data_IF_004397908434
#
_entry.id   IF_004397908434
#
_cell.length_a   1.000
_cell.length_b   1.000
_cell.length_c   1.000
_cell.angle_alpha   90.00
_cell.angle_beta   90.00
_cell.angle_gamma   90.00
#
_symmetry.space_group_name_H-M   'P 1'
#
loop_
_entity.id
_entity.type
_entity.pdbx_description
1 polymer ?
#
# COMPACT_ATOMS: atom_id res chain seq x y z
N UNK A 1 -1.89 9.15 5.01
CA UNK A 1 -1.78 10.08 5.09
C UNK A 1 -1.85 10.85 3.65
N UNK A 2 -1.28 10.62 2.95
CA UNK A 2 -2.15 11.27 1.54
C UNK A 2 -3.40 11.74 1.20
N UNK A 3 -4.29 10.58 1.11
CA UNK A 3 -5.79 10.43 1.39
C UNK A 3 -6.43 12.00 2.40
N UNK A 4 -5.59 12.14 3.74
CA UNK A 4 -6.33 12.46 4.58
C UNK A 4 -5.64 14.13 4.59
N UNK A 5 -4.79 14.33 3.87
CA UNK A 5 -4.03 15.96 3.23
C UNK A 5 -5.20 16.32 2.58
N UNK A 6 -5.57 15.02 1.55
CA UNK A 6 -6.27 15.42 0.52
C UNK A 6 -7.82 16.10 0.86
N UNK A 7 -8.51 15.34 1.88
CA UNK A 7 -9.58 15.39 2.26
C UNK A 7 -9.77 17.05 3.28
N UNK A 8 -8.51 17.46 4.18
CA UNK A 8 -8.41 18.64 4.51
C UNK A 8 -8.06 19.92 3.67
N UNK A 9 -8.00 19.26 2.50
CA UNK A 9 -7.50 20.51 1.26
C UNK A 9 -9.15 20.72 0.86
N UNK A 10 -9.74 19.16 0.84
CA UNK A 10 -11.31 20.07 0.36
C UNK A 10 -12.29 20.12 1.09
N UNK A 11 -11.95 20.35 2.72
CA UNK A 11 -12.74 20.85 3.59
C UNK A 11 -12.46 22.23 3.64
N UNK A 12 -11.04 22.53 3.37
CA UNK A 12 -10.73 24.02 3.38
C UNK A 12 -11.19 24.86 1.65
N UNK A 13 -11.74 24.09 0.81
CA UNK A 13 -12.01 24.79 0.14
C UNK A 13 -13.71 24.73 -0.24
N UNK A 14 -13.96 24.15 0.92
CA UNK A 14 -15.87 23.90 1.10
C UNK A 14 -16.31 23.07 0.26
N UNK A 15 -15.49 21.75 -0.39
CA UNK A 15 -16.06 21.11 -1.37
C UNK A 15 -16.23 19.41 -1.29
N UNK A 16 -16.89 18.59 -1.97
CA UNK A 16 -16.77 17.36 -1.58
C UNK A 16 -16.25 16.59 -2.35
N UNK A 17 -16.03 16.88 -3.70
CA UNK A 17 -14.89 16.00 -4.75
C UNK A 17 -13.77 16.39 -4.83
N UNK A 18 -12.66 16.03 -5.40
CA UNK A 18 -11.44 16.31 -6.36
C UNK A 18 -11.91 17.01 -7.63
N UNK A 19 -12.68 16.56 -7.99
CA UNK A 19 -13.57 16.80 -9.67
C UNK A 19 -13.66 18.46 -8.90
N UNK A 20 -14.95 18.80 -8.14
CA UNK A 20 -14.96 20.15 -7.77
C UNK A 20 -14.05 20.77 -7.50
N UNK A 21 -13.22 20.44 -6.34
CA UNK A 21 -11.78 21.37 -6.18
C UNK A 21 -10.81 21.62 -7.25
N UNK A 22 -10.56 20.90 -8.63
CA UNK A 22 -9.68 20.57 -8.85
C UNK A 22 -10.37 22.06 -9.95
N UNK A 23 -11.94 21.78 -10.29
CA UNK A 23 -12.62 23.29 -11.53
C UNK A 23 -12.39 23.97 -10.48
N UNK A 24 -12.50 24.56 -9.42
CA UNK A 24 -12.46 26.04 -8.41
C UNK A 24 -10.74 25.95 -8.16
N UNK A 25 -10.05 25.44 -8.55
CA UNK A 25 -8.41 25.69 -8.61
C UNK A 25 -8.24 26.37 -10.12
N UNK A 26 -8.95 25.59 -11.03
CA UNK A 26 -8.62 26.11 -12.33
C UNK A 26 -8.86 27.03 -12.51
N UNK A 27 -10.18 27.55 -11.71
CA UNK A 27 -11.10 28.82 -12.30
C UNK A 27 -10.11 30.35 -11.02
N UNK A 28 -8.67 29.62 -10.61
CA UNK A 28 -8.39 30.67 -9.35
C UNK A 28 -9.30 31.25 -8.66
N UNK A 29 -10.04 30.21 -7.89
CA UNK A 29 -11.30 30.82 -6.34
C UNK A 29 -10.18 30.18 -5.86
N UNK A 30 -8.53 29.36 -5.16
CA UNK A 30 -8.13 28.78 -4.41
C UNK A 30 -6.85 29.39 -4.50
N UNK A 31 -6.90 29.94 -3.30
CA UNK A 31 -5.32 30.88 -3.25
C UNK A 31 -4.32 29.80 -2.72
N UNK A 32 -3.32 29.52 -3.50
CA UNK A 32 -2.11 28.80 -3.38
C UNK A 32 -1.20 29.23 -2.14
N UNK A 33 -1.29 30.15 -1.93
CA UNK A 33 -0.74 30.80 -0.42
C UNK A 33 -1.69 30.17 0.99
N UNK A 34 -2.67 29.71 0.82
CA UNK A 34 -2.86 28.79 1.71
C UNK A 34 -2.95 27.29 1.79
N UNK A 35 -1.93 26.56 0.91
CA UNK A 35 -1.65 25.73 0.45
C UNK A 35 -2.52 24.71 -0.51
N UNK A 36 -3.27 25.74 -1.09
CA UNK A 36 -3.70 25.05 -2.16
C UNK A 36 -3.36 24.65 -3.62
N UNK A 37 -3.24 23.31 -4.10
CA UNK A 37 -2.48 22.71 -5.30
C UNK A 37 -3.53 21.95 -6.18
N UNK A 38 -3.26 21.90 -7.52
CA UNK A 38 -4.07 21.11 -8.39
C UNK A 38 -3.62 19.57 -7.50
N UNK A 39 -4.68 19.01 -7.60
CA UNK A 39 -4.72 17.66 -7.12
C UNK A 39 -4.87 16.63 -8.31
N UNK A 40 -3.45 15.94 -8.96
CA UNK A 40 -4.13 14.75 -9.36
C UNK A 40 -3.93 13.63 -9.36
N UNK A 41 -5.07 12.58 -10.22
CA UNK A 41 -5.42 11.26 -10.09
C UNK A 41 -4.56 10.50 -9.70
N UNK A 42 -4.61 10.14 -8.50
CA UNK A 42 -3.30 8.74 -8.19
C UNK A 42 -4.23 7.21 -8.20
N UNK A 43 -3.56 6.65 -9.13
CA UNK A 43 -3.40 4.62 -9.37
C UNK A 43 -2.81 3.97 -8.63
N UNK A 44 -3.21 3.46 -7.37
CA UNK A 44 -2.29 2.60 -7.25
C UNK A 44 -2.60 1.44 -7.68
N UNK A 45 -1.23 0.73 -8.23
CA UNK A 45 -1.40 -0.71 -8.68
C UNK A 45 -0.31 -1.69 -7.75
N UNK A 46 -0.91 -3.06 -7.45
CA UNK A 46 -0.36 -3.78 -6.85
C UNK A 46 -0.23 -4.81 -7.59
N UNK A 47 0.49 -5.41 -8.32
CA UNK A 47 0.56 -6.79 -9.15
C UNK A 47 0.23 -7.81 -8.26
N UNK A 48 1.13 -8.32 -7.31
CA UNK A 48 0.95 -9.65 -6.59
C UNK A 48 0.80 -9.19 -5.30
N UNK A 49 -0.78 -8.94 -4.69
CA UNK A 49 -1.00 -8.48 -3.54
C UNK A 49 -1.13 -9.58 -2.14
N UNK A 50 -0.50 -10.87 -3.03
CA UNK A 50 -0.49 -12.28 -2.02
C UNK A 50 1.16 -11.86 -1.40
N UNK A 51 2.14 -11.54 -2.48
CA UNK A 51 3.34 -11.32 -1.92
C UNK A 51 3.71 -9.90 -0.76
N UNK A 52 2.34 -8.72 -0.60
CA UNK A 52 2.88 -7.83 0.12
C UNK A 52 1.96 -8.25 1.68
N UNK A 53 1.17 -9.31 1.90
CA UNK A 53 0.03 -9.66 2.84
C UNK A 53 1.55 -10.83 3.04
N UNK A 54 2.17 -11.67 2.52
CA UNK A 54 3.18 -12.31 3.06
C UNK A 54 3.90 -11.82 4.04
N UNK A 55 4.52 -10.77 3.46
CA UNK A 55 5.97 -9.84 3.94
C UNK A 55 5.13 -9.24 4.95
N UNK A 56 3.95 -8.23 5.20
CA UNK A 56 3.52 -7.19 6.14
C UNK A 56 2.49 -7.84 6.90
N UNK A 57 1.78 -9.27 6.34
CA UNK A 57 1.02 -9.62 7.63
C UNK A 57 -0.25 -8.85 7.26
N UNK A 58 -1.27 -9.11 8.32
CA UNK A 58 -2.45 -8.44 8.31
C UNK A 58 -2.42 -6.71 8.36
N UNK A 59 -0.93 -6.27 9.15
CA UNK A 59 -1.19 -5.04 8.94
C UNK A 59 -1.22 -4.12 7.74
N UNK A 60 -1.32 -4.59 6.83
CA UNK A 60 -1.12 -3.83 5.55
C UNK A 60 -2.94 -3.89 5.13
N UNK A 61 -3.48 -5.10 5.79
CA UNK A 61 -5.11 -5.02 4.65
C UNK A 61 -5.94 -3.83 5.74
N UNK A 62 -6.27 -3.03 6.28
CA UNK A 62 -6.46 -2.31 7.26
C UNK A 62 -6.33 -0.68 6.66
N UNK A 63 -5.01 -0.67 6.32
CA UNK A 63 -4.84 0.42 5.05
C UNK A 63 -5.48 0.46 4.20
N UNK A 64 -5.01 -0.51 3.14
CA UNK A 64 -5.66 -1.04 1.76
C UNK A 64 -7.36 -0.64 2.14
N UNK A 65 -8.06 -1.48 3.16
CA UNK A 65 -9.92 -1.32 3.53
C UNK A 65 -9.94 -0.10 3.27
N UNK A 66 -9.32 0.79 3.81
CA UNK A 66 -9.77 2.09 4.17
C UNK A 66 -9.64 2.92 2.81
N UNK A 67 -8.78 3.17 2.67
CA UNK A 67 -8.60 3.59 1.18
C UNK A 67 -9.18 2.87 0.52
N UNK A 68 -9.51 1.93 0.23
CA UNK A 68 -10.72 1.08 -1.07
C UNK A 68 -12.46 2.09 -0.58
N UNK A 69 -11.98 1.72 0.59
CA UNK A 69 -13.98 2.86 1.30
C UNK A 69 -13.60 4.66 1.21
N UNK A 70 -12.76 4.98 0.81
CA UNK A 70 -12.93 6.66 1.60
C UNK A 70 -12.01 7.34 0.47
N UNK A 71 -10.95 6.95 -0.31
CA UNK A 71 -10.05 7.46 -1.27
C UNK A 71 -10.63 8.12 -2.54
N UNK A 72 -12.09 7.48 -2.92
CA UNK A 72 -12.57 7.90 -4.29
C UNK A 72 -12.97 9.76 -4.52
N UNK A 73 -13.39 10.01 -3.36
CA UNK A 73 -13.79 11.19 -3.17
C UNK A 73 -12.51 12.37 -3.72
N UNK A 74 -11.02 11.95 -3.22
CA UNK A 74 -10.24 12.32 -3.36
C UNK A 74 -9.01 11.89 -4.50
N UNK A 75 -9.95 11.56 -5.24
CA UNK A 75 -9.03 11.19 -6.43
C UNK A 75 -8.13 9.89 -6.31
N UNK A 76 -8.11 8.82 -5.25
CA UNK A 76 -7.73 7.92 -5.56
C UNK A 76 -7.87 6.48 -5.33
N UNK A 77 -7.24 5.89 -6.67
CA UNK A 77 -8.18 4.70 -7.05
C UNK A 77 -6.97 3.76 -6.75
N UNK A 78 -7.47 2.08 -6.84
CA UNK A 78 -6.49 1.31 -6.66
C UNK A 78 -7.14 -0.07 -7.35
N UNK A 79 -5.90 -0.92 -8.14
CA UNK A 79 -6.19 -1.91 -8.57
C UNK A 79 -5.48 -2.98 -7.49
N UNK A 80 -5.95 -4.10 -7.18
CA UNK A 80 -5.03 -5.63 -7.03
C UNK A 80 -5.43 -6.44 -7.72
N UNK A 81 -3.88 -6.87 -7.87
CA UNK A 81 -4.38 -8.09 -8.56
C UNK A 81 -3.15 -8.80 -7.78
N UNK A 82 -3.78 -10.42 -8.22
CA UNK A 82 -2.80 -11.33 -7.60
C UNK A 82 -2.78 -13.07 -8.32
N UNK A 83 -1.61 -13.54 -8.80
CA UNK A 83 -1.92 -14.95 -8.89
C UNK A 83 -2.10 -15.93 -7.91
N UNK A 84 -2.11 -15.98 -6.84
CA UNK A 84 -2.83 -16.77 -5.51
C UNK A 84 -3.72 -16.41 -5.21
N UNK A 85 -4.97 -16.36 -5.53
CA UNK A 85 -6.66 -16.18 -5.14
C UNK A 85 -6.83 -17.68 -3.86
N UNK A 86 -6.00 -17.05 -2.86
CA UNK A 86 -6.27 -17.69 -1.42
C UNK A 86 -6.88 -16.89 -0.75
N UNK A 87 -8.54 -17.82 0.38
CA UNK A 87 -9.14 -17.16 1.12
C UNK A 87 -7.94 -16.50 2.21
N UNK A 88 -6.61 -16.57 2.32
CA UNK A 88 -6.28 -15.61 3.10
C UNK A 88 -5.18 -14.79 2.44
N UNK A 89 -5.55 -14.62 1.32
CA UNK A 89 -5.32 -13.51 0.32
C UNK A 89 -6.59 -12.41 0.03
N UNK A 90 -7.39 -13.13 -0.41
CA UNK A 90 -8.79 -12.61 -1.11
C UNK A 90 -9.77 -12.88 0.26
N UNK A 91 -9.51 -11.79 1.48
CA UNK A 91 -10.44 -11.83 2.83
C UNK A 91 -11.53 -11.59 2.54
N UNK A 92 -12.89 -11.89 2.90
CA UNK A 92 -14.02 -11.25 3.01
C UNK A 92 -14.34 -9.64 3.47
N UNK A 93 -12.90 -9.34 4.20
CA UNK A 93 -12.48 -7.61 4.19
C UNK A 93 -12.32 -7.22 2.88
N UNK A 94 -11.64 -7.37 2.10
CA UNK A 94 -11.05 -6.96 1.06
C UNK A 94 -12.45 -7.62 -0.37
N UNK A 95 -12.97 -8.65 -0.25
CA UNK A 95 -13.79 -8.40 -1.37
C UNK A 95 -15.29 -7.34 -0.71
N UNK A 96 -15.32 -6.83 0.48
CA UNK A 96 -16.65 -6.01 0.74
C UNK A 96 -16.37 -4.46 0.18
N UNK A 97 -14.70 -4.37 0.27
CA UNK A 97 -14.27 -2.97 -0.23
C UNK A 97 -13.87 -2.96 -1.92
N UNK A 98 -13.93 -4.22 -2.45
CA UNK A 98 -13.55 -4.33 -4.02
C UNK A 98 -15.15 -4.79 -4.68
N UNK A 99 -15.87 -4.08 -5.13
CA UNK A 99 -17.23 -4.49 -5.53
C UNK A 99 -16.59 -5.19 -7.10
N UNK A 100 -15.65 -4.32 -7.63
CA UNK A 100 -15.52 -4.45 -8.78
C UNK A 100 -14.20 -5.73 -9.25
N UNK A 101 -14.90 -6.86 -9.69
CA UNK A 101 -14.07 -8.23 -9.42
C UNK A 101 -13.97 -8.62 -10.71
N UNK A 102 -12.29 -9.24 -11.05
CA UNK A 102 -12.37 -9.68 -12.34
C UNK A 102 -11.79 -11.06 -12.35
N UNK A 103 -11.86 -12.14 -13.16
CA UNK A 103 -10.85 -13.00 -12.71
C UNK A 103 -10.49 -13.40 -14.36
N UNK A 104 -9.37 -14.25 -14.72
CA UNK A 104 -9.19 -14.16 -15.57
C UNK A 104 -9.18 -16.26 -15.65
N UNK A 105 -8.67 -17.30 -16.30
CA UNK A 105 -8.32 -18.25 -16.52
C UNK A 105 -8.03 -18.69 -15.16
N UNK A 106 -8.67 -19.48 -14.31
CA UNK A 106 -8.19 -20.26 -13.12
C UNK A 106 -8.06 -21.87 -12.99
N UNK A 107 -7.04 -22.22 -12.55
CA UNK A 107 -7.18 -23.99 -12.48
C UNK A 107 -8.37 -24.32 -12.39
N UNK A 108 -8.92 -24.13 -11.10
CA UNK A 108 -9.62 -25.04 -10.21
C UNK A 108 -10.90 -23.94 -9.58
N UNK A 109 -12.10 -24.70 -9.61
CA UNK A 109 -13.16 -24.13 -9.32
C UNK A 109 -13.35 -22.90 -8.06
N UNK A 110 -12.60 -23.49 -7.46
CA UNK A 110 -12.21 -23.14 -5.45
C UNK A 110 -12.01 -21.80 -6.13
N UNK A 111 -10.78 -21.32 -7.10
CA UNK A 111 -10.36 -19.98 -6.79
C UNK A 111 -11.16 -18.84 -7.92
N UNK A 112 -11.90 -19.49 -8.68
CA UNK A 112 -13.29 -18.75 -9.34
C UNK A 112 -14.22 -18.38 -7.93
N UNK A 113 -14.63 -19.47 -6.97
CA UNK A 113 -15.46 -18.95 -6.05
C UNK A 113 -14.73 -17.93 -5.33
N UNK A 114 -13.51 -18.10 -4.78
CA UNK A 114 -12.77 -17.39 -3.97
C UNK A 114 -12.58 -15.77 -4.31
N UNK A 115 -12.51 -15.43 -6.08
CA UNK A 115 -12.14 -14.18 -6.39
C UNK A 115 -13.85 -13.82 -6.91
N UNK A 116 -14.54 -14.36 -7.28
CA UNK A 116 -16.05 -13.76 -7.62
C UNK A 116 -17.01 -14.18 -6.86
N UNK A 117 -17.41 -14.82 -6.19
CA UNK A 117 -18.14 -16.02 -4.95
C UNK A 117 -18.79 -16.48 -6.01
N UNK A 118 -18.43 -17.09 -7.48
CA UNK A 118 -19.45 -18.07 -8.26
C UNK A 118 -18.45 -18.75 -8.98
N UNK A 119 -18.75 -19.89 -9.98
CA UNK A 119 -17.91 -20.52 -10.81
C UNK A 119 -17.82 -20.32 -12.12
N UNK A 120 -16.71 -20.77 -12.70
CA UNK A 120 -16.84 -19.91 -14.22
C UNK A 120 -15.66 -19.54 -14.71
N UNK A 121 -14.68 -19.32 -14.11
CA UNK A 121 -12.81 -18.86 -14.23
C UNK A 121 -12.32 -20.14 -14.81
N UNK A 122 -12.88 -21.41 -14.17
CA UNK A 122 -12.20 -22.60 -14.64
C UNK A 122 -12.40 -23.00 -16.06
N UNK A 123 -13.52 -22.26 -16.56
CA UNK A 123 -13.92 -22.73 -17.97
C UNK A 123 -13.54 -21.68 -19.09
N UNK A 124 -12.99 -20.73 -18.47
CA UNK A 124 -12.47 -19.67 -19.31
C UNK A 124 -11.50 -19.98 -20.70
N UNK A 125 -11.17 -19.75 -21.59
CA UNK A 125 -10.43 -20.22 -22.74
C UNK A 125 -9.04 -19.69 -22.72
N UNK A 126 -8.84 -18.46 -21.81
CA UNK A 126 -7.55 -17.66 -22.10
C UNK A 126 -7.38 -16.70 -22.62
N UNK A 127 -5.98 -16.18 -22.70
CA UNK A 127 -5.36 -15.33 -24.00
C UNK A 127 -6.76 -14.29 -23.98
N UNK A 128 -7.08 -13.60 -22.63
CA UNK A 128 -8.04 -12.34 -22.34
C UNK A 128 -9.12 -12.50 -22.32
N UNK A 129 -9.84 -13.90 -22.22
CA UNK A 129 -11.60 -14.14 -21.88
C UNK A 129 -11.12 -13.80 -20.21
N UNK A 130 -12.44 -13.58 -19.76
CA UNK A 130 -12.72 -13.25 -18.36
C UNK A 130 -13.77 -13.07 -18.03
N UNK A 131 -14.20 -13.27 -16.84
CA UNK A 131 -15.38 -12.66 -15.68
C UNK A 131 -15.16 -11.50 -15.22
N UNK A 132 -16.11 -10.90 -15.09
CA UNK A 132 -16.42 -9.29 -14.75
C UNK A 132 -17.60 -9.54 -13.69
N UNK A 133 -17.40 -8.87 -12.94
CA UNK A 133 -18.92 -8.47 -11.95
C UNK A 133 -18.47 -6.99 -10.93
N UNK A 134 -19.63 -6.77 -10.83
CA UNK A 134 -19.25 -5.21 -9.61
C UNK A 134 -20.46 -5.58 -8.54
N UNK A 135 -20.64 -6.87 -8.06
CA UNK A 135 -21.67 -7.01 -7.23
C UNK A 135 -22.94 -7.99 -7.54
N UNK A 136 -22.94 -7.93 -8.72
CA UNK A 136 -24.09 -8.35 -9.28
C UNK A 136 -24.10 -9.10 -10.47
N UNK A 137 -24.41 -9.11 -11.45
CA UNK A 137 -24.29 -10.17 -12.72
C UNK A 137 -22.86 -10.31 -13.31
N UNK A 138 -22.61 -11.77 -13.37
CA UNK A 138 -21.15 -12.15 -13.88
C UNK A 138 -21.70 -12.29 -15.70
N UNK A 139 -20.48 -11.08 -16.43
CA UNK A 139 -20.67 -10.49 -17.03
C UNK A 139 -19.16 -11.45 -17.99
N UNK A 140 -19.26 -12.50 -19.11
CA UNK A 140 -17.75 -12.90 -19.61
C UNK A 140 -17.77 -11.74 -20.64
N UNK A 141 -16.33 -11.28 -20.74
CA UNK A 141 -15.82 -10.68 -21.53
C UNK A 141 -14.48 -11.02 -22.66
N UNK A 142 -14.31 -11.02 -23.63
CA UNK A 142 -13.15 -11.18 -24.31
C UNK A 142 -12.16 -10.06 -24.45
N UNK A 143 -11.22 -9.84 -23.83
CA UNK A 143 -10.17 -8.63 -23.71
C UNK A 143 -9.25 -8.86 -24.87
N UNK A 144 -8.61 -8.12 -25.58
CA UNK A 144 -7.61 -7.94 -26.40
C UNK A 144 -6.73 -9.10 -25.97
N UNK A 145 -5.80 -9.48 -26.28
CA UNK A 145 -4.51 -10.20 -25.89
C UNK A 145 -3.07 -8.85 -26.18
N UNK A 146 -2.50 -8.66 -24.99
CA UNK A 146 -1.76 -7.84 -25.49
C UNK A 146 -0.21 -8.65 -24.89
N UNK A 147 0.43 -8.54 -25.58
CA UNK A 147 1.81 -9.09 -25.14
C UNK A 147 3.26 -8.27 -25.52
N UNK A 148 4.64 -8.65 -24.85
CA UNK A 148 5.10 -8.17 -24.58
C UNK A 148 5.79 -6.93 -25.60
N UNK A 149 6.02 -7.40 -26.89
CA UNK A 149 6.40 -6.47 -27.61
C UNK A 149 5.29 -5.31 -27.69
N UNK A 150 3.81 -5.45 -27.72
CA UNK A 150 3.13 -4.39 -27.34
C UNK A 150 3.23 -3.46 -26.45
N UNK A 151 3.24 -4.23 -25.20
CA UNK A 151 3.95 -3.52 -24.03
C UNK A 151 4.71 -2.49 -24.29
N UNK A 152 5.83 -3.33 -24.71
CA UNK A 152 7.11 -2.06 -25.23
C UNK A 152 6.93 -1.08 -26.14
N UNK A 153 6.35 -1.22 -26.82
CA UNK A 153 5.48 -0.07 -27.98
C UNK A 153 4.64 0.95 -27.28
N UNK A 154 3.60 0.18 -26.36
CA UNK A 154 2.72 1.50 -25.06
C UNK A 154 4.13 2.60 -24.60
N UNK A 155 5.07 1.60 -23.89
CA UNK A 155 5.69 2.06 -22.87
C UNK A 155 6.82 3.21 -23.28
N UNK A 156 7.39 2.89 -24.67
CA UNK A 156 8.05 3.92 -25.87
C UNK A 156 6.79 5.14 -26.18
N UNK A 157 5.74 5.15 -26.36
CA UNK A 157 4.95 5.94 -26.85
C UNK A 157 4.67 7.25 -25.64
N UNK A 158 4.37 6.32 -24.39
CA UNK A 158 3.79 7.21 -23.12
C UNK A 158 5.64 7.81 -22.67
N UNK A 159 6.78 7.10 -23.15
CA UNK A 159 7.83 7.86 -22.78
C UNK A 159 8.32 8.86 -23.65
N UNK A 160 7.76 9.23 -24.53
CA UNK A 160 7.96 10.35 -25.68
C UNK A 160 7.05 11.54 -25.50
N UNK A 161 5.99 11.26 -24.63
CA UNK A 161 4.78 12.01 -24.04
C UNK A 161 5.69 13.41 -23.84
N UNK A 162 5.10 14.25 -23.00
CA UNK A 162 5.46 15.35 -22.25
C UNK A 162 4.40 15.47 -21.32
N UNK A 163 6.11 15.10 -19.68
CA UNK A 163 5.68 15.06 -18.73
C UNK A 163 5.85 15.55 -17.44
N UNK A 164 5.89 15.57 -16.37
CA UNK A 164 6.33 16.46 -15.20
C UNK A 164 7.89 15.84 -15.49
N UNK A 165 8.67 17.45 -14.84
CA UNK A 165 9.92 16.84 -14.68
C UNK A 165 10.36 16.08 -13.77
N UNK A 166 9.59 15.87 -12.95
CA UNK A 166 9.95 15.09 -11.31
C UNK A 166 8.57 14.39 -11.05
N UNK A 167 8.91 12.94 -10.23
CA UNK A 167 7.79 12.28 -9.99
C UNK A 167 6.89 12.86 -8.71
N UNK A 168 5.63 12.27 -8.79
CA UNK A 168 4.95 13.08 -7.69
C UNK A 168 5.70 12.58 -6.17
N UNK A 169 6.13 13.02 -5.67
CA UNK A 169 6.02 13.38 -4.05
C UNK A 169 5.21 12.52 -3.33
N UNK A 170 5.11 11.61 -2.19
CA UNK A 170 3.72 11.20 -1.92
C UNK A 170 4.63 10.96 -0.83
N UNK A 171 3.89 11.66 0.82
CA UNK A 171 4.46 11.53 2.07
C UNK A 171 5.01 10.07 2.43
N UNK A 172 6.38 10.53 3.38
CA UNK A 172 6.69 9.74 3.73
C UNK A 172 6.03 9.07 5.03
N UNK A 173 5.74 7.90 5.36
CA UNK A 173 5.47 7.15 6.72
C UNK A 173 6.97 7.12 7.71
N UNK A 174 6.35 8.17 8.83
CA UNK A 174 7.84 8.22 9.87
C UNK A 174 6.59 7.16 10.78
N UNK A 175 7.42 5.81 10.90
CA UNK A 175 7.16 4.90 11.83
C UNK A 175 7.97 5.68 13.45
N UNK A 176 6.52 5.72 14.22
CA UNK A 176 6.24 7.05 15.63
C UNK A 176 7.17 5.75 16.28
N UNK A 177 7.37 4.28 16.00
CA UNK A 177 8.64 3.78 16.83
C UNK A 177 9.99 4.21 16.78
N UNK A 178 10.12 4.71 15.34
CA UNK A 178 11.49 4.84 14.87
C UNK A 178 12.26 6.06 14.79
N UNK A 179 11.36 7.10 15.57
CA UNK A 179 11.74 8.30 15.96
C UNK A 179 12.32 8.32 17.08
N UNK A 180 12.44 7.08 17.79
CA UNK A 180 13.07 6.77 19.23
C UNK A 180 14.74 6.31 19.15
N UNK A 181 14.87 6.10 17.95
CA UNK A 181 16.07 5.76 17.64
C UNK A 181 17.48 6.66 15.61
N UNK A 182 16.91 7.62 16.03
CA UNK A 182 17.19 8.53 13.83
C UNK A 182 17.57 9.75 14.49
N UNK A 183 17.63 10.54 15.84
CA UNK A 183 18.04 11.86 15.49
C UNK A 183 19.42 11.57 16.55
N UNK A 184 20.38 11.75 15.50
CA UNK A 184 22.21 11.95 15.95
C UNK A 184 22.48 12.85 16.71
N UNK A 185 21.55 13.31 17.92
CA UNK A 185 22.14 14.20 19.05
C UNK A 185 21.60 13.27 20.40
N UNK A 186 20.53 11.77 20.37
CA UNK A 186 20.19 11.39 21.18
C UNK A 186 21.83 10.63 22.22
N UNK A 187 22.34 11.20 22.40
CA UNK A 187 23.36 11.52 23.82
C UNK A 187 22.51 11.21 25.07
N UNK A 188 21.39 11.69 25.26
CA UNK A 188 20.61 12.30 26.48
C UNK A 188 19.45 11.11 27.05
N UNK A 189 19.60 10.18 26.00
CA UNK A 189 18.43 8.93 26.67
C UNK A 189 18.72 7.71 26.52
N UNK A 190 20.18 6.97 26.95
CA UNK A 190 20.37 5.75 26.65
C UNK A 190 19.99 4.99 27.96
N UNK A 191 19.50 4.03 28.02
CA UNK A 191 19.46 3.36 29.66
C UNK A 191 20.53 3.44 30.52
N UNK A 192 20.27 3.80 31.67
CA UNK A 192 21.44 3.65 32.48
C UNK A 192 22.24 2.89 32.45
N UNK A 193 21.74 1.58 32.09
CA UNK A 193 22.98 0.22 32.26
C UNK A 193 23.84 0.23 30.72
N UNK A 194 23.32 1.20 29.86
CA UNK A 194 24.05 1.19 28.57
C UNK A 194 25.48 0.83 28.73
N UNK A 195 26.15 1.96 29.70
CA UNK A 195 27.37 2.18 29.21
C UNK A 195 28.54 0.74 30.42
N UNK A 196 27.45 0.05 31.39
CA UNK A 196 28.20 -1.06 31.90
C UNK A 196 27.98 -2.08 31.14
N UNK A 197 26.76 -2.19 30.61
CA UNK A 197 26.86 -3.36 29.59
C UNK A 197 27.88 -3.34 28.54
N UNK A 198 28.15 -2.26 27.99
CA UNK A 198 29.19 -2.11 26.90
C UNK A 198 30.72 -2.33 27.05
N UNK A 199 31.06 -1.71 28.36
CA UNK A 199 32.26 -1.94 29.30
C UNK A 199 31.82 -3.61 29.35
N UNK A 200 31.22 -4.14 29.50
CA UNK A 200 31.78 -5.56 29.99
C UNK A 200 31.70 -6.53 28.91
N UNK A 201 30.88 -6.43 27.47
CA UNK A 201 31.03 -6.82 26.19
C UNK A 201 32.53 -6.79 25.40
N UNK A 202 32.96 -5.55 26.07
CA UNK A 202 34.31 -5.19 25.41
C UNK A 202 35.24 -6.04 26.22
N UNK A 203 35.19 -6.18 27.73
CA UNK A 203 35.95 -6.70 28.63
C UNK A 203 35.91 -8.26 27.97
N UNK A 204 34.58 -8.68 27.79
CA UNK A 204 34.49 -9.94 28.13
C UNK A 204 35.09 -11.04 26.47
N UNK A 205 34.67 -9.95 25.81
CA UNK A 205 34.74 -10.23 24.33
C UNK A 205 33.90 -11.20 23.44
N UNK A 206 32.66 -11.35 24.58
CA UNK A 206 31.78 -11.76 23.73
C UNK A 206 30.33 -11.29 24.14
N UNK A 207 29.39 -10.89 23.18
CA UNK A 207 28.28 -10.42 23.01
C UNK A 207 26.97 -11.54 23.01
N UNK A 208 26.84 -11.90 24.35
CA UNK A 208 25.69 -12.44 24.59
C UNK A 208 24.54 -11.69 25.76
N UNK A 209 23.30 -11.94 25.17
CA UNK A 209 21.88 -11.74 25.64
C UNK A 209 21.64 -12.15 26.81
N UNK A 210 22.24 -13.98 26.86
CA UNK A 210 21.98 -14.16 28.76
C UNK A 210 22.68 -14.19 29.03
N UNK A 211 24.16 -13.43 28.81
CA UNK A 211 25.20 -12.94 30.04
C UNK A 211 24.36 -11.68 30.20
N UNK A 212 23.88 -10.92 29.66
CA UNK A 212 23.64 -9.54 29.62
C UNK A 212 22.24 -9.72 31.02
N UNK A 213 21.26 -10.71 30.65
CA UNK A 213 20.41 -11.06 31.62
C UNK A 213 20.66 -11.54 32.81
N UNK A 214 21.49 -12.44 33.20
CA UNK A 214 21.87 -12.88 34.62
C UNK A 214 22.43 -12.09 35.27
N UNK A 215 23.75 -11.15 34.64
CA UNK A 215 24.74 -9.74 35.37
C UNK A 215 23.58 -9.13 36.32
N UNK A 216 22.86 -8.52 34.58
CA UNK A 216 21.82 -6.88 34.68
C UNK A 216 20.37 -7.66 35.68
N UNK A 217 19.70 -8.59 35.73
CA UNK A 217 18.22 -9.01 36.16
C UNK A 217 17.23 -8.49 34.80
N UNK A 218 17.89 -8.12 33.52
CA UNK A 218 17.15 -7.29 32.85
C UNK A 218 16.57 -8.51 31.94
N UNK A 219 15.21 -8.25 31.52
CA UNK A 219 14.44 -8.71 29.98
C UNK A 219 15.18 -9.27 28.89
N UNK A 220 14.73 -10.02 28.44
CA UNK A 220 15.08 -10.36 26.75
C UNK A 220 15.16 -9.14 25.96
N UNK A 221 13.80 -8.16 25.87
CA UNK A 221 14.29 -7.10 25.30
C UNK A 221 15.59 -5.96 25.41
N UNK A 222 15.42 -5.47 26.19
CA UNK A 222 16.45 -4.85 27.04
C UNK A 222 18.10 -5.44 26.80
N UNK A 223 18.19 -6.57 26.75
CA UNK A 223 19.14 -7.26 26.49
C UNK A 223 19.98 -7.56 25.31
N UNK A 224 19.13 -7.17 24.13
CA UNK A 224 18.85 -7.16 22.90
C UNK A 224 19.43 -6.20 22.25
N UNK A 225 18.92 -4.40 22.91
CA UNK A 225 19.21 -3.14 22.75
C UNK A 225 20.74 -3.33 23.03
N UNK A 226 21.35 -3.64 24.31
CA UNK A 226 22.37 -3.30 24.97
C UNK A 226 23.83 -4.17 23.65
N UNK A 227 23.33 -4.85 22.93
CA UNK A 227 24.32 -6.11 22.24
C UNK A 227 24.60 -5.31 20.83
#
# INVERSE_FOLDING_TARGET
IEMDNRYALLAKANVRTIKEYNEEFIHRKLNPNNGHKFMPYIVVIIDEFADLIMMAGRDVEMPIARIAQKARAVGIHMIIATQRPSTTVITGNIKANFPARIAFRVMQMVDSRTILDAPGANQLIGRGDMLFTEGGDLKRIQCAFIDTPEVKRICEYISKQQGYPEPYELPEYKNPDSDAGSNGNDVINRDPLFEEAAKMIVVSGQASTSSLQRRYSIGYNLSLIHI
#
